data_IF_919785861205
#
_entry.id   IF_919785861205
#
_cell.length_a   1.000
_cell.length_b   1.000
_cell.length_c   1.000
_cell.angle_alpha   90.00
_cell.angle_beta   90.00
_cell.angle_gamma   90.00
#
_symmetry.space_group_name_H-M   'P 1'
#
loop_
_entity.id
_entity.type
_entity.pdbx_description
1 polymer ?
#
# COMPACT_ATOMS: atom_id res chain seq x y z
N UNK A 1 7.10 16.01 16.54
CA UNK A 1 6.97 15.25 17.73
C UNK A 1 6.83 13.96 17.51
N UNK A 2 7.62 12.68 17.37
CA UNK A 2 7.19 11.65 17.20
C UNK A 2 5.88 10.70 18.10
N UNK A 3 4.79 10.87 17.87
CA UNK A 3 3.69 9.99 18.47
C UNK A 3 4.08 8.28 18.67
N UNK A 4 4.73 7.84 19.73
CA UNK A 4 5.06 6.60 20.39
C UNK A 4 3.84 6.10 20.79
N UNK A 5 2.83 5.37 20.20
CA UNK A 5 2.09 4.94 20.82
C UNK A 5 2.06 3.35 21.54
N UNK A 6 2.61 3.45 22.00
CA UNK A 6 2.69 2.07 22.88
C UNK A 6 1.74 1.45 23.21
N UNK A 7 1.00 0.78 22.47
CA UNK A 7 -0.63 0.22 23.23
C UNK A 7 -0.09 -1.85 24.10
N UNK A 8 0.12 -0.87 24.69
CA UNK A 8 0.65 -2.15 25.63
C UNK A 8 -1.29 -1.71 26.78
N UNK A 9 -2.17 -1.72 26.66
CA UNK A 9 -3.57 -1.32 27.36
C UNK A 9 -4.43 -2.20 27.77
N UNK A 10 -4.25 -2.60 28.86
CA UNK A 10 -5.30 -3.51 29.24
C UNK A 10 -7.20 -3.49 28.44
N UNK A 11 -7.52 -4.48 28.05
CA UNK A 11 -9.01 -4.00 27.36
C UNK A 11 -9.84 -4.09 29.12
N UNK A 12 -10.46 -2.65 29.44
CA UNK A 12 -11.43 -2.83 30.26
C UNK A 12 -12.53 -2.76 29.41
N UNK A 13 -13.34 -3.70 29.96
CA UNK A 13 -15.01 -4.05 29.64
C UNK A 13 -15.53 -3.31 30.24
N UNK A 14 -15.90 -2.09 29.81
CA UNK A 14 -16.79 -0.95 29.59
C UNK A 14 -18.35 -1.08 29.28
N UNK A 15 -19.64 -0.75 29.74
CA UNK A 15 -20.51 -1.30 28.80
C UNK A 15 -20.30 -0.67 27.95
N UNK A 16 -20.39 -1.75 26.80
CA UNK A 16 -20.43 -1.39 25.34
C UNK A 16 -20.95 0.08 24.68
N UNK A 17 -20.48 1.01 24.35
CA UNK A 17 -21.03 1.84 23.66
C UNK A 17 -21.16 1.22 22.20
N UNK A 18 -22.47 1.38 21.75
CA UNK A 18 -22.80 0.41 20.34
C UNK A 18 -21.71 1.18 19.08
N UNK A 19 -20.78 0.43 18.21
CA UNK A 19 -20.15 0.63 17.44
C UNK A 19 -20.36 1.60 15.97
N UNK A 20 -21.61 1.72 16.56
CA UNK A 20 -22.70 2.83 15.58
C UNK A 20 -22.73 4.24 16.25
N UNK A 21 -22.62 4.19 17.58
CA UNK A 21 -22.28 5.06 17.85
C UNK A 21 -21.12 6.17 18.22
N UNK A 22 -20.40 4.88 17.85
CA UNK A 22 -18.95 5.89 18.28
C UNK A 22 -18.33 6.00 16.87
N UNK A 23 -18.81 5.47 15.82
CA UNK A 23 -18.72 5.97 14.24
C UNK A 23 -19.43 7.20 13.62
N UNK A 24 -20.89 7.49 14.56
CA UNK A 24 -21.79 8.45 14.27
C UNK A 24 -21.26 9.69 14.83
N UNK A 25 -20.52 9.65 16.22
CA UNK A 25 -19.77 10.26 16.82
C UNK A 25 -18.53 10.96 16.04
N UNK A 26 -17.88 9.99 15.55
CA UNK A 26 -16.41 10.06 14.37
C UNK A 26 -17.05 10.85 13.17
N UNK A 27 -17.81 10.22 12.57
CA UNK A 27 -18.51 11.36 11.49
C UNK A 27 -18.95 12.48 11.36
N UNK A 28 -19.18 12.94 12.70
CA UNK A 28 -19.78 14.26 13.14
C UNK A 28 -18.50 15.03 13.49
N UNK A 29 -17.50 14.28 13.92
CA UNK A 29 -16.44 15.19 14.07
C UNK A 29 -15.85 15.11 12.86
N UNK A 30 -15.39 14.14 11.86
CA UNK A 30 -15.10 14.88 10.51
C UNK A 30 -15.65 15.41 9.81
N UNK A 31 -17.21 16.30 10.23
CA UNK A 31 -17.87 17.09 9.44
C UNK A 31 -19.13 17.16 8.97
N UNK A 32 -19.73 15.39 9.65
CA UNK A 32 -21.12 15.63 9.70
C UNK A 32 -21.90 15.46 8.45
N UNK A 33 -22.82 16.52 8.16
CA UNK A 33 -23.54 16.53 6.24
C UNK A 33 -22.27 17.15 5.50
N UNK A 34 -21.36 17.58 5.52
CA UNK A 34 -20.43 17.74 4.44
C UNK A 34 -20.04 16.65 4.66
N UNK A 35 -18.98 15.88 5.29
CA UNK A 35 -18.43 14.55 5.39
C UNK A 35 -19.67 13.59 4.44
N UNK A 36 -20.85 13.72 4.73
CA UNK A 36 -21.96 12.71 4.05
C UNK A 36 -22.14 13.35 2.97
N UNK A 37 -21.68 14.28 2.17
CA UNK A 37 -21.68 15.05 0.96
C UNK A 37 -20.78 14.81 0.11
N UNK A 38 -19.66 14.37 0.54
CA UNK A 38 -18.64 13.55 -0.21
C UNK A 38 -18.89 12.95 -1.16
N UNK A 39 -18.14 13.45 -2.41
CA UNK A 39 -18.20 12.03 -3.71
C UNK A 39 -17.15 11.86 -4.75
N UNK A 40 -16.37 12.76 -4.87
CA UNK A 40 -15.24 12.85 -5.22
C UNK A 40 -14.31 13.26 -4.12
N UNK A 41 -12.80 12.84 -4.30
CA UNK A 41 -11.73 13.78 -3.39
C UNK A 41 -11.10 13.70 -4.11
N UNK A 42 -9.60 14.24 -4.62
CA UNK A 42 -8.30 14.02 -4.98
C UNK A 42 -7.12 14.63 -4.07
N UNK A 43 -5.81 13.95 -4.22
CA UNK A 43 -4.93 14.81 -3.18
C UNK A 43 -3.86 14.30 -3.65
N UNK A 44 -2.87 15.71 -3.72
CA UNK A 44 -1.39 15.48 -4.52
C UNK A 44 -0.48 15.33 -2.73
N UNK A 45 0.53 14.72 -2.94
CA UNK A 45 1.39 14.81 -1.84
C UNK A 45 2.85 14.14 -2.07
N UNK A 46 3.58 13.58 -1.04
CA UNK A 46 4.74 12.70 -0.97
C UNK A 46 4.69 11.65 -0.28
N UNK A 47 5.27 11.00 -0.31
CA UNK A 47 5.35 9.43 0.40
C UNK A 47 7.50 9.37 0.77
N UNK A 48 7.16 9.40 2.45
CA UNK A 48 8.71 9.33 2.90
C UNK A 48 8.75 8.11 3.21
N UNK A 49 9.94 7.55 3.14
CA UNK A 49 10.02 6.08 3.34
C UNK A 49 11.84 6.11 2.90
N UNK A 50 11.82 5.11 4.83
CA UNK A 50 13.41 4.84 5.02
C UNK A 50 13.51 3.43 4.96
N UNK A 51 14.89 3.11 4.21
CA UNK A 51 14.92 1.92 3.71
C UNK A 51 15.59 1.41 5.14
N UNK A 52 15.69 0.17 5.06
CA UNK A 52 16.82 -1.09 6.17
C UNK A 52 18.32 -0.19 6.50
N UNK A 53 18.88 0.36 5.49
CA UNK A 53 20.29 1.40 5.21
C UNK A 53 20.36 2.71 5.74
N UNK A 54 18.69 2.63 5.94
CA UNK A 54 18.62 4.17 6.97
C UNK A 54 18.43 5.72 5.78
N UNK A 55 18.66 5.13 4.65
CA UNK A 55 18.36 5.95 3.71
C UNK A 55 16.76 6.38 3.55
N UNK A 56 16.61 7.68 3.46
CA UNK A 56 14.89 8.26 2.84
C UNK A 56 14.94 8.62 1.58
N UNK A 57 14.09 7.84 0.91
CA UNK A 57 13.46 8.34 -0.23
C UNK A 57 12.06 9.14 -0.45
N UNK A 58 12.30 10.56 -0.68
CA UNK A 58 10.94 10.81 -1.05
C UNK A 58 10.35 10.90 -2.64
N UNK A 59 9.16 10.13 -2.84
CA UNK A 59 8.09 10.41 -3.89
C UNK A 59 6.59 10.38 -4.04
N UNK A 60 6.76 11.37 -5.21
CA UNK A 60 5.44 11.90 -5.18
C UNK A 60 4.26 11.16 -5.30
N UNK A 61 3.09 11.39 -4.58
CA UNK A 61 1.68 10.96 -5.22
C UNK A 61 0.58 11.24 -5.46
N UNK A 62 -0.04 11.09 -6.30
CA UNK A 62 -1.82 11.68 -6.79
C UNK A 62 -3.08 10.33 -5.61
N UNK A 63 -3.87 10.99 -5.07
CA UNK A 63 -4.70 10.06 -5.05
C UNK A 63 -6.04 10.56 -5.45
N UNK A 64 -6.98 9.90 -6.42
CA UNK A 64 -7.99 10.16 -6.57
C UNK A 64 -9.38 9.12 -6.15
N UNK A 65 -10.31 9.43 -5.75
CA UNK A 65 -11.54 8.87 -5.16
C UNK A 65 -13.12 9.17 -5.90
N UNK A 66 -13.58 8.46 -6.33
CA UNK A 66 -14.98 9.02 -6.84
C UNK A 66 -16.23 7.71 -5.73
N UNK A 67 -16.08 7.88 -5.07
CA UNK A 67 -17.04 7.71 -4.28
C UNK A 67 -18.14 6.78 -4.79
N UNK A 68 -19.00 5.66 -4.96
CA UNK A 68 -18.47 4.74 -3.60
C UNK A 68 -17.33 3.41 -4.41
N UNK A 69 -17.05 3.77 -5.11
CA UNK A 69 -16.28 2.33 -5.83
C UNK A 69 -15.49 3.00 -6.95
N UNK A 70 -14.73 4.08 -7.06
CA UNK A 70 -13.54 4.34 -7.76
C UNK A 70 -12.63 5.08 -6.74
N UNK A 71 -11.67 4.03 -7.32
CA UNK A 71 -9.91 4.60 -5.91
C UNK A 71 -8.65 4.32 -7.19
N UNK A 72 -7.84 5.23 -7.27
CA UNK A 72 -6.63 5.34 -7.61
C UNK A 72 -5.32 5.87 -6.86
N UNK A 73 -4.30 5.56 -6.93
CA UNK A 73 -3.36 5.71 -6.49
C UNK A 73 -1.78 6.03 -7.25
N UNK A 74 -1.63 7.01 -7.91
CA UNK A 74 -0.85 6.88 -8.56
C UNK A 74 0.60 7.63 -8.09
N UNK A 75 1.85 6.97 -8.06
CA UNK A 75 3.10 6.77 -7.62
C UNK A 75 4.26 7.11 -7.98
N UNK A 76 5.04 7.49 -7.44
CA UNK A 76 6.56 7.14 -8.64
C UNK A 76 6.95 6.42 -7.99
N UNK A 77 7.43 4.77 -8.98
CA UNK A 77 7.92 3.86 -8.53
C UNK A 77 9.40 3.94 -8.39
N UNK A 78 10.06 4.55 -9.57
CA UNK A 78 11.50 4.84 -9.84
C UNK A 78 11.62 6.12 -10.48
N UNK A 79 12.29 6.58 -10.09
CA UNK A 79 13.10 7.54 -10.58
C UNK A 79 14.77 7.42 -10.73
N UNK A 80 15.13 8.27 -12.19
CA UNK A 80 16.26 8.16 -12.57
C UNK A 80 16.70 9.36 -13.36
N UNK A 81 17.35 9.89 -13.02
CA UNK A 81 17.70 11.66 -13.46
C UNK A 81 16.55 12.29 -13.23
N UNK A 82 16.29 13.09 -14.65
CA UNK A 82 14.76 13.53 -14.70
C UNK A 82 13.68 12.77 -15.39
N UNK A 83 13.75 11.52 -15.35
CA UNK A 83 13.05 11.13 -15.52
C UNK A 83 11.94 9.73 -14.27
N UNK A 84 11.14 9.95 -14.37
CA UNK A 84 10.03 9.10 -13.37
C UNK A 84 9.13 7.90 -14.18
N UNK A 85 9.03 6.71 -13.49
CA UNK A 85 8.54 6.08 -14.10
C UNK A 85 6.98 5.95 -12.77
N UNK A 86 6.06 6.18 -13.43
CA UNK A 86 4.88 5.81 -12.56
C UNK A 86 3.94 4.60 -12.41
N UNK A 87 3.31 4.18 -11.09
CA UNK A 87 2.71 3.05 -11.21
C UNK A 87 1.28 3.68 -10.54
N UNK A 88 0.32 3.20 -11.60
CA UNK A 88 -1.32 3.37 -11.78
C UNK A 88 -1.81 2.26 -10.64
N UNK A 89 -2.35 2.65 -9.51
CA UNK A 89 -3.23 1.26 -8.61
C UNK A 89 -3.97 1.49 -8.30
N UNK A 90 -5.43 0.37 -8.98
CA UNK A 90 -6.49 1.14 -7.76
C UNK A 90 -7.99 -0.05 -8.42
N UNK A 91 -8.82 0.76 -8.72
CA UNK A 91 -9.78 0.10 -9.28
C UNK A 91 -10.72 0.83 -10.05
N UNK A 92 -11.94 0.78 -10.66
CA UNK A 92 -13.17 1.29 -11.06
C UNK A 92 -14.24 -0.33 -10.41
N UNK A 93 -14.95 -0.01 -9.84
CA UNK A 93 -16.12 -0.91 -9.79
C UNK A 93 -15.31 -2.37 -9.53
N UNK A 94 -16.06 -3.18 -10.21
CA UNK A 94 -15.12 -4.13 -10.85
C UNK A 94 -13.65 -4.50 -11.07
N UNK A 95 -13.46 -3.46 -11.57
CA UNK A 95 -11.92 -3.66 -12.81
C UNK A 95 -10.77 -3.05 -11.91
N UNK A 96 -9.78 -4.20 -11.94
CA UNK A 96 -8.86 -3.79 -11.47
C UNK A 96 -8.07 -2.20 -12.37
N UNK A 97 -7.22 -1.61 -11.41
CA UNK A 97 -6.72 -0.83 -12.68
C UNK A 97 -5.28 -1.31 -11.84
N UNK A 98 -4.24 -1.42 -12.70
CA UNK A 98 -2.66 -1.54 -12.71
C UNK A 98 -1.75 -1.58 -13.71
N UNK A 99 -1.30 -0.15 -13.79
CA UNK A 99 -0.71 0.13 -14.78
C UNK A 99 1.19 0.82 -14.74
N UNK A 100 2.21 0.63 -15.40
CA UNK A 100 3.10 1.45 -15.38
C UNK A 100 3.19 2.12 -16.67
N UNK A 101 3.44 3.46 -15.85
CA UNK A 101 3.56 4.74 -16.99
C UNK A 101 5.19 4.69 -17.25
N UNK A 102 5.46 4.51 -18.85
CA UNK A 102 6.50 4.68 -18.53
C UNK A 102 6.68 5.58 -19.86
N UNK A 103 8.01 6.24 -19.39
CA UNK A 103 8.30 6.98 -20.56
C UNK A 103 8.59 6.56 -22.00
N UNK A 104 8.29 7.08 -23.24
CA UNK A 104 8.86 6.64 -24.37
C UNK A 104 9.92 6.04 -24.88
N UNK A 105 10.76 6.91 -24.24
CA UNK A 105 12.11 6.99 -23.97
C UNK A 105 12.90 5.25 -23.54
N UNK A 106 11.93 4.51 -22.60
CA UNK A 106 12.13 3.81 -22.56
C UNK A 106 11.38 2.25 -22.97
N UNK A 107 10.83 2.56 -23.93
CA UNK A 107 9.81 1.28 -24.68
C UNK A 107 10.70 0.54 -25.58
N UNK A 108 12.11 0.91 -25.49
CA UNK A 108 13.23 0.14 -26.44
C UNK A 108 13.54 -0.62 -25.52
N UNK A 109 12.85 -2.42 -25.34
CA UNK A 109 13.78 -3.16 -25.11
C UNK A 109 14.62 -3.81 -23.81
N UNK A 110 15.14 -3.04 -23.14
CA UNK A 110 15.94 -3.69 -21.89
C UNK A 110 15.35 -3.25 -20.18
N UNK A 111 14.26 -3.14 -20.28
CA UNK A 111 13.78 -3.21 -18.82
C UNK A 111 12.29 -4.28 -18.73
N UNK A 112 12.44 -4.94 -18.82
CA UNK A 112 11.40 -5.70 -18.54
C UNK A 112 11.44 -6.38 -17.09
N UNK A 113 10.69 -4.90 -16.61
CA UNK A 113 9.89 -4.95 -15.19
C UNK A 113 9.09 -6.11 -15.23
N UNK A 114 9.04 -6.98 -14.28
CA UNK A 114 8.21 -7.79 -14.26
C UNK A 114 7.25 -7.69 -12.83
N UNK A 115 6.13 -7.62 -12.85
CA UNK A 115 5.59 -6.94 -11.87
C UNK A 115 4.64 -8.51 -11.17
N UNK A 116 4.94 -8.47 -10.03
CA UNK A 116 4.73 -9.66 -9.60
C UNK A 116 3.60 -9.02 -8.79
N UNK A 117 2.74 -9.88 -9.10
CA UNK A 117 1.32 -10.03 -8.29
C UNK A 117 1.67 -10.31 -7.15
N UNK A 118 0.51 -9.64 -5.89
CA UNK A 118 0.01 -10.80 -4.47
C UNK A 118 -0.07 -12.15 -4.60
N UNK A 119 1.37 -12.66 -4.37
CA UNK A 119 1.75 -13.74 -4.16
C UNK A 119 3.08 -14.33 -5.26
N UNK A 120 3.98 -12.98 -5.49
CA UNK A 120 4.96 -12.97 -6.10
C UNK A 120 5.85 -13.69 -7.40
N UNK A 121 4.95 -14.77 -8.39
CA UNK A 121 5.42 -14.81 -9.19
C UNK A 121 5.43 -14.03 -10.39
N UNK A 122 6.72 -13.53 -10.59
CA UNK A 122 6.72 -12.98 -11.92
C UNK A 122 6.08 -13.52 -13.30
N UNK A 123 4.74 -13.59 -13.28
CA UNK A 123 3.68 -14.42 -14.04
C UNK A 123 3.85 -13.00 -15.19
N UNK A 124 3.99 -13.21 -16.31
CA UNK A 124 4.17 -12.58 -17.86
C UNK A 124 2.29 -12.62 -17.95
N UNK A 125 2.12 -11.87 -18.14
CA UNK A 125 0.17 -11.60 -18.17
C UNK A 125 -0.47 -12.08 -19.62
N UNK A 126 0.47 -12.08 -20.67
CA UNK A 126 0.74 -12.23 -21.42
C UNK A 126 0.56 -14.20 -22.32
N UNK A 127 1.29 -14.73 -21.10
CA UNK A 127 1.33 -16.26 -21.03
C UNK A 127 0.28 -17.08 -20.10
N UNK A 128 -0.31 -16.22 -19.42
CA UNK A 128 -1.84 -16.44 -18.72
C UNK A 128 -2.73 -17.08 -19.74
N UNK A 129 -3.29 -18.16 -18.82
CA UNK A 129 -4.68 -18.38 -19.00
C UNK A 129 -5.56 -17.68 -19.21
N UNK A 130 -6.72 -17.79 -19.93
CA UNK A 130 -8.44 -16.35 -19.06
C UNK A 130 -8.47 -16.65 -17.68
N UNK A 131 -8.42 -18.22 -16.83
CA UNK A 131 -8.67 -18.22 -15.77
C UNK A 131 -7.68 -18.02 -14.91
N UNK A 132 -6.27 -18.26 -15.28
CA UNK A 132 -4.94 -17.60 -14.19
C UNK A 132 -5.23 -15.78 -14.42
N UNK A 133 -5.37 -15.37 -15.63
CA UNK A 133 -5.55 -13.84 -15.32
C UNK A 133 -6.94 -13.80 -14.76
N UNK A 134 -7.93 -13.92 -14.65
CA UNK A 134 -9.22 -13.66 -13.70
C UNK A 134 -9.19 -13.83 -12.36
N UNK A 135 -8.30 -15.32 -11.65
CA UNK A 135 -7.89 -15.00 -10.32
C UNK A 135 -6.80 -14.03 -10.17
N UNK A 136 -5.99 -14.22 -10.98
CA UNK A 136 -5.05 -12.88 -10.35
C UNK A 136 -5.60 -11.52 -10.51
N UNK A 137 -6.55 -11.20 -11.25
CA UNK A 137 -7.20 -10.02 -11.32
C UNK A 137 -8.35 -9.65 -10.11
N UNK A 138 -8.53 -10.51 -9.62
CA UNK A 138 -9.42 -10.83 -8.81
C UNK A 138 -8.92 -10.36 -6.93
N UNK A 139 -7.71 -11.13 -7.35
CA UNK A 139 -6.55 -11.03 -5.67
C UNK A 139 -5.84 -9.41 -5.73
N UNK A 140 -5.79 -8.88 -7.11
CA UNK A 140 -5.25 -7.82 -6.88
C UNK A 140 -6.72 -6.40 -7.20
N UNK A 141 -7.57 -7.07 -7.00
CA UNK A 141 -8.43 -6.05 -6.99
C UNK A 141 -9.33 -6.42 -5.95
N UNK A 142 -9.09 -7.61 -4.97
CA UNK A 142 -9.92 -7.76 -3.66
C UNK A 142 -8.76 -7.08 -2.86
N UNK A 143 -7.12 -6.79 -3.26
CA UNK A 143 -5.89 -6.57 -2.44
C UNK A 143 -6.18 -4.46 -2.42
N UNK A 144 -6.31 -4.10 -3.73
CA UNK A 144 -6.45 -2.70 -3.76
C UNK A 144 -7.96 -2.21 -3.18
N UNK A 145 -8.94 -3.06 -3.20
CA UNK A 145 -10.36 -2.94 -1.98
C UNK A 145 -9.93 -2.67 -0.78
N UNK A 146 -8.81 -3.82 -0.04
CA UNK A 146 -8.42 -3.50 1.25
C UNK A 146 -7.92 -2.08 1.39
N UNK A 147 -6.87 -1.65 0.41
CA UNK A 147 -6.58 0.07 0.75
C UNK A 147 -7.11 0.79 0.77
N UNK A 148 -8.24 0.43 -0.15
CA UNK A 148 -9.16 2.03 -0.35
C UNK A 148 -9.53 1.53 1.56
N UNK A 149 -10.30 0.44 1.99
CA UNK A 149 -10.62 0.20 3.29
C UNK A 149 -10.24 0.88 4.01
N UNK A 150 -8.76 1.11 4.30
CA UNK A 150 -8.07 1.63 5.35
C UNK A 150 -8.10 3.30 5.06
N UNK A 151 -8.08 3.33 4.04
CA UNK A 151 -7.86 5.03 3.62
C UNK A 151 -9.35 5.68 4.25
N UNK A 152 -10.41 4.83 3.58
CA UNK A 152 -11.59 5.05 4.05
C UNK A 152 -12.18 4.98 5.22
N UNK A 153 -12.00 4.19 6.34
CA UNK A 153 -12.07 4.22 8.13
C UNK A 153 -11.21 5.39 8.52
N UNK A 154 -10.37 5.80 7.99
CA UNK A 154 -9.41 7.12 8.51
C UNK A 154 -9.81 8.53 7.95
N UNK A 155 -10.40 8.01 6.84
CA UNK A 155 -11.08 9.71 6.58
C UNK A 155 -12.02 9.67 6.48
N UNK A 156 -13.24 9.05 6.70
CA UNK A 156 -14.49 9.01 6.88
C UNK A 156 -15.10 8.41 7.63
N UNK A 157 -14.66 7.47 8.94
CA UNK A 157 -14.93 6.28 9.60
C UNK A 157 -15.97 5.83 9.15
N UNK A 158 -16.00 5.05 7.75
CA UNK A 158 -17.05 4.66 7.07
C UNK A 158 -17.10 3.63 6.31
N UNK A 159 -17.61 2.18 6.49
CA UNK A 159 -17.51 1.13 5.12
C UNK A 159 -17.93 1.37 3.81
N UNK A 160 -16.96 1.66 2.94
CA UNK A 160 -17.06 2.17 1.74
C UNK A 160 -17.88 0.68 1.40
N UNK A 161 -18.62 0.79 0.47
CA UNK A 161 -19.92 0.24 -0.22
C UNK A 161 -18.79 -0.63 -1.37
N UNK A 162 -17.70 -0.66 -2.03
CA UNK A 162 -17.00 -1.11 -2.88
C UNK A 162 -16.39 -2.34 -1.91
N UNK A 163 -16.00 -2.03 -0.33
CA UNK A 163 -16.00 -3.60 0.39
C UNK A 163 -16.55 -2.94 1.65
N UNK A 164 -17.51 -3.87 1.46
CA UNK A 164 -18.16 -3.74 2.86
C UNK A 164 -17.59 -4.44 4.07
N UNK A 165 -17.35 -3.63 4.89
CA UNK A 165 -16.93 -3.60 6.43
C UNK A 165 -18.11 -4.68 7.79
N UNK A 166 -17.71 -5.06 8.32
CA UNK A 166 -18.65 -6.05 9.39
C UNK A 166 -17.73 -5.14 10.50
N UNK A 167 -18.63 -4.03 11.39
CA UNK A 167 -17.87 -3.21 12.58
C UNK A 167 -18.89 -3.76 13.48
N UNK A 168 -17.75 -3.47 14.68
CA UNK A 168 -18.56 -3.91 16.09
C UNK A 168 -17.69 -3.60 17.20
N UNK A 169 -17.94 -3.21 18.77
CA UNK A 169 -17.67 -2.54 19.63
C UNK A 169 -16.29 -3.74 20.15
N UNK A 170 -15.15 -3.22 20.02
CA UNK A 170 -13.72 -3.64 20.94
C UNK A 170 -13.43 -3.38 22.14
N UNK A 171 -14.24 -2.12 22.24
CA UNK A 171 -14.05 -1.87 23.78
C UNK A 171 -13.31 -0.57 23.92
N UNK A 172 -12.31 -0.47 24.73
CA UNK A 172 -11.41 0.54 24.89
C UNK A 172 -10.30 0.58 25.01
N UNK A 173 -9.07 1.50 24.95
CA UNK A 173 -8.12 1.10 24.92
C UNK A 173 -7.72 2.63 25.92
N UNK A 174 -6.26 2.28 26.27
CA UNK A 174 -5.96 3.48 27.15
C UNK A 174 -4.13 3.42 27.11
N UNK A 175 -3.88 4.49 26.76
CA UNK A 175 -1.89 4.79 26.71
C UNK A 175 -1.74 6.11 27.58
N UNK A 176 -0.61 6.30 27.94
CA UNK A 176 0.03 7.57 28.25
C UNK A 176 -0.67 8.47 27.52
N UNK A 177 -0.66 8.70 25.99
CA UNK A 177 -1.40 9.30 25.10
C UNK A 177 -2.71 10.00 25.23
N UNK A 178 -3.61 8.76 25.89
CA UNK A 178 -5.30 9.50 26.14
C UNK A 178 -5.97 7.65 25.80
N UNK A 179 -7.36 8.07 25.60
CA UNK A 179 -8.34 7.02 25.68
C UNK A 179 -8.64 6.74 24.38
N UNK A 180 -8.71 5.48 23.50
CA UNK A 180 -9.60 5.15 22.29
C UNK A 180 -10.82 4.52 22.67
N UNK A 181 -11.90 4.95 21.94
CA UNK A 181 -12.95 3.66 21.49
C UNK A 181 -12.35 2.73 20.37
N UNK A 182 -12.21 1.59 20.57
CA UNK A 182 -11.79 0.90 19.66
C UNK A 182 -12.89 0.05 19.03
N UNK A 183 -13.06 -0.33 17.35
CA UNK A 183 -13.77 -0.80 16.39
C UNK A 183 -13.53 -2.00 16.00
N UNK A 184 -13.47 -3.03 16.40
CA UNK A 184 -13.28 -4.51 15.47
C UNK A 184 -13.92 -4.60 13.94
N UNK A 185 -12.81 -4.62 13.10
CA UNK A 185 -13.37 -4.49 11.51
C UNK A 185 -12.80 -5.85 11.20
N UNK A 186 -13.92 -6.55 10.60
CA UNK A 186 -13.76 -7.51 9.61
C UNK A 186 -13.96 -7.44 8.18
N UNK A 187 -13.57 -7.67 7.13
CA UNK A 187 -14.00 -7.65 6.05
C UNK A 187 -13.78 -8.94 4.66
N UNK A 188 -14.03 -9.07 3.73
CA UNK A 188 -13.91 -10.06 2.94
C UNK A 188 -12.16 -10.47 2.73
N UNK A 189 -11.96 -11.62 2.11
CA UNK A 189 -10.67 -12.33 1.99
C UNK A 189 -9.58 -12.32 3.62
N UNK A 190 -10.21 -12.43 4.81
CA UNK A 190 -10.05 -12.61 5.58
C UNK A 190 -9.38 -11.28 6.71
N UNK A 191 -9.57 -9.86 5.92
CA UNK A 191 -9.49 -8.70 6.55
C UNK A 191 -10.08 -8.72 7.79
N UNK A 192 -8.77 -8.59 8.78
CA UNK A 192 -9.48 -8.07 10.40
C UNK A 192 -8.37 -7.32 10.96
N UNK A 193 -8.88 -5.90 11.43
CA UNK A 193 -8.64 -4.93 11.73
C UNK A 193 -9.23 -4.84 12.86
N UNK A 194 -8.42 -3.57 13.92
CA UNK A 194 -8.65 -2.48 14.79
C UNK A 194 -8.73 -1.32 14.66
N UNK A 195 -9.92 -0.44 14.11
CA UNK A 195 -9.69 1.39 14.27
C UNK A 195 -10.22 1.90 15.57
N UNK A 196 -8.92 2.30 15.83
CA UNK A 196 -9.00 3.44 16.87
C UNK A 196 -9.27 4.79 16.84
N UNK A 197 -10.30 4.99 17.76
CA UNK A 197 -11.08 6.73 17.50
C UNK A 197 -11.07 7.52 19.04
N UNK A 198 -10.27 8.48 18.69
CA UNK A 198 -10.41 9.28 20.35
C UNK A 198 -11.08 9.78 21.00
N UNK A 199 -11.32 9.40 22.33
CA UNK A 199 -12.14 9.24 22.67
C UNK A 199 -12.86 10.55 23.53
N UNK A 200 -12.32 11.77 23.35
CA UNK A 200 -12.47 13.24 23.48
C UNK A 200 -12.60 13.88 21.90
N UNK A 201 -11.61 14.08 21.33
CA UNK A 201 -11.77 14.72 19.86
C UNK A 201 -13.03 13.37 18.95
N UNK A 202 -13.31 12.52 19.04
CA UNK A 202 -13.92 11.29 18.29
C UNK A 202 -13.16 11.48 16.71
N UNK A 203 -11.54 11.89 16.52
CA UNK A 203 -11.31 11.42 15.11
C UNK A 203 -10.82 10.57 15.20
N UNK A 204 -10.62 9.43 14.07
CA UNK A 204 -9.90 8.44 13.78
C UNK A 204 -8.56 8.71 13.92
N UNK A 205 -7.79 7.96 15.46
CA UNK A 205 -6.18 7.82 15.38
C UNK A 205 -5.42 7.07 14.38
N UNK A 206 -5.96 5.86 14.68
CA UNK A 206 -5.28 4.60 13.96
C UNK A 206 -5.94 3.52 13.76
N UNK A 207 -5.43 2.39 12.95
CA UNK A 207 -5.65 0.82 11.87
C UNK A 207 -4.65 -0.02 13.13
N UNK A 208 -4.93 -0.94 12.96
CA UNK A 208 -3.81 -2.22 12.98
C UNK A 208 -4.69 -3.29 13.00
N UNK A 209 -3.87 -4.18 12.72
CA UNK A 209 -4.35 -5.69 11.82
C UNK A 209 -2.63 -6.34 11.96
N UNK A 210 -2.95 -7.62 12.05
CA UNK A 210 -2.06 -8.58 12.05
C UNK A 210 -1.61 -9.26 10.45
N UNK A 211 -0.54 -9.27 9.80
CA UNK A 211 -0.70 -9.58 8.76
C UNK A 211 1.24 -10.77 8.71
N UNK A 212 1.26 -11.18 7.76
CA UNK A 212 2.54 -11.64 7.50
C UNK A 212 4.11 -10.46 7.30
N UNK A 213 4.88 -10.58 7.69
CA UNK A 213 6.07 -9.66 7.48
C UNK A 213 6.43 -9.92 5.80
N UNK A 214 7.13 -8.91 5.63
CA UNK A 214 7.14 -8.19 3.69
C UNK A 214 8.06 -9.64 3.46
N UNK A 215 7.88 -10.25 2.09
CA UNK A 215 8.91 -11.05 1.58
C UNK A 215 10.46 -10.05 1.22
N UNK A 216 11.26 -9.97 1.98
CA UNK A 216 12.56 -9.57 1.26
C UNK A 216 13.20 -10.58 0.87
N UNK A 217 13.62 -10.71 -0.69
CA UNK A 217 13.92 -11.02 -1.23
C UNK A 217 15.65 -10.22 -1.81
N UNK A 218 16.50 -11.04 -1.91
CA UNK A 218 18.22 -10.21 -2.53
C UNK A 218 18.22 -11.48 -3.16
N UNK A 219 18.18 -10.59 -4.33
CA UNK A 219 18.31 -10.71 -5.83
C UNK A 219 19.93 -10.87 -6.05
N UNK A 220 20.95 -11.97 -5.95
CA UNK A 220 21.71 -11.78 -6.20
C UNK A 220 22.16 -12.29 -7.60
N UNK A 221 22.54 -11.46 -8.72
CA UNK A 221 23.51 -11.17 -9.98
C UNK A 221 24.48 -12.54 -9.78
N UNK A 222 23.93 -13.35 -11.17
CA UNK A 222 24.99 -14.59 -11.34
C UNK A 222 26.30 -14.16 -11.38
N UNK A 223 27.24 -14.31 -10.28
CA UNK A 223 28.42 -14.13 -10.36
C UNK A 223 28.97 -13.20 -8.60
N UNK A 224 27.76 -12.52 -8.23
CA UNK A 224 28.15 -11.81 -6.74
C UNK A 224 28.39 -12.42 -5.83
N UNK A 225 29.12 -12.38 -5.19
CA UNK A 225 28.77 -13.24 -3.79
C UNK A 225 28.03 -11.85 -2.53
N UNK A 226 27.45 -11.93 -1.91
CA UNK A 226 26.60 -10.84 -0.47
C UNK A 226 27.02 -9.77 -0.78
N UNK A 227 26.76 -8.84 -1.66
CA UNK A 227 27.72 -7.23 -1.61
C UNK A 227 26.13 -6.37 -1.08
N UNK A 228 26.68 -5.65 0.46
CA UNK A 228 25.58 -5.27 0.43
C UNK A 228 24.42 -3.94 0.14
N UNK A 229 23.27 -4.25 -0.91
CA UNK A 229 23.20 -3.08 -1.37
C UNK A 229 21.97 -3.08 -2.50
N UNK A 230 21.45 -4.64 -2.62
CA UNK A 230 20.36 -4.74 -3.46
C UNK A 230 19.15 -5.37 -2.60
N UNK A 231 17.95 -5.18 -2.41
CA UNK A 231 17.01 -6.15 -1.71
C UNK A 231 16.03 -5.36 -2.42
N UNK A 232 15.20 -6.14 -2.99
CA UNK A 232 13.34 -6.64 -3.16
C UNK A 232 12.46 -6.41 -1.89
N UNK A 233 11.91 -5.57 -1.87
CA UNK A 233 10.75 -5.80 -0.58
C UNK A 233 9.33 -5.91 -1.28
N UNK A 234 9.05 -6.99 -0.82
CA UNK A 234 7.35 -7.18 -1.16
C UNK A 234 6.54 -7.25 -0.12
N UNK A 235 6.28 -5.81 -0.14
CA UNK A 235 4.81 -6.18 1.19
C UNK A 235 3.96 -6.75 0.82
N UNK A 236 2.94 -6.87 2.16
CA UNK A 236 1.89 -7.75 1.93
C UNK A 236 0.92 -6.33 1.89
N UNK A 237 0.22 -6.03 0.65
CA UNK A 237 -0.62 -4.91 0.46
C UNK A 237 -0.37 -4.47 -1.02
N UNK A 238 0.70 -5.53 -1.63
CA UNK A 238 0.97 -5.34 -3.25
C UNK A 238 2.10 -4.19 -3.40
N UNK A 239 2.61 -3.48 -2.69
CA UNK A 239 3.46 -3.05 -3.14
C UNK A 239 4.90 -3.63 -3.01
N UNK A 240 5.69 -3.17 -4.52
CA UNK A 240 6.45 -3.70 -4.42
C UNK A 240 7.69 -2.75 -4.41
N UNK A 241 8.47 -2.82 -3.77
CA UNK A 241 9.43 -1.80 -3.62
C UNK A 241 10.88 -2.34 -4.02
N UNK A 242 11.46 -1.18 -5.31
CA UNK A 242 13.23 -1.80 -5.46
C UNK A 242 13.84 -0.90 -4.96
N UNK A 243 14.56 -1.44 -4.53
CA UNK A 243 15.98 -0.70 -3.74
C UNK A 243 17.47 -0.36 -4.21
N UNK A 244 17.40 0.19 -5.19
CA UNK A 244 18.65 0.21 -5.99
C UNK A 244 20.10 0.57 -5.48
N UNK A 245 21.07 -0.02 -5.02
CA UNK A 245 22.05 0.84 -4.61
C UNK A 245 22.81 1.52 -5.66
N UNK A 246 22.62 2.06 -6.05
CA UNK A 246 24.13 2.95 -7.01
C UNK A 246 25.18 3.75 -6.26
N UNK A 247 25.91 2.50 -6.42
CA UNK A 247 27.31 3.12 -6.14
C UNK A 247 28.60 2.12 -6.41
N UNK A 248 28.97 2.23 -7.79
CA UNK A 248 30.26 1.67 -8.33
C UNK A 248 30.01 1.15 -9.58
N UNK A 249 31.08 2.31 -10.27
CA UNK A 249 31.02 2.39 -11.81
C UNK A 249 31.69 1.46 -12.27
N UNK A 250 30.24 0.83 -13.12
CA UNK A 250 30.07 -0.66 -13.75
C UNK A 250 31.04 -0.65 -14.78
N UNK A 251 32.56 -0.72 -15.17
CA UNK A 251 32.82 -0.78 -16.21
C UNK A 251 32.33 -1.48 -17.84
N UNK A 252 32.52 -0.79 -18.90
CA UNK A 252 31.84 -1.02 -20.15
C UNK A 252 32.13 -2.46 -20.42
N UNK A 253 33.09 -3.47 -19.94
CA UNK A 253 33.39 -4.37 -19.87
C UNK A 253 32.24 -5.22 -18.98
N UNK A 254 31.65 -5.07 -18.09
CA UNK A 254 30.99 -5.74 -17.33
C UNK A 254 29.53 -5.59 -17.71
N UNK A 255 29.52 -4.65 -18.56
CA UNK A 255 28.08 -4.23 -18.90
C UNK A 255 28.02 -4.93 -20.19
N UNK A 256 29.28 -5.43 -21.13
CA UNK A 256 29.08 -6.13 -22.24
C UNK A 256 29.04 -7.83 -22.12
N UNK A 257 29.51 -7.81 -20.29
CA UNK A 257 29.64 -9.33 -20.08
C UNK A 257 28.12 -10.14 -19.63
N UNK A 258 27.43 -8.79 -18.93
CA UNK A 258 25.79 -9.42 -18.45
C UNK A 258 25.03 -9.34 -19.69
N UNK A 259 25.37 -8.49 -20.69
CA UNK A 259 24.89 -8.76 -22.01
C UNK A 259 24.88 -9.59 -23.33
N UNK A 260 25.80 -10.43 -22.55
CA UNK A 260 26.41 -11.52 -23.63
C UNK A 260 25.87 -12.89 -22.68
N UNK A 261 25.71 -12.90 -21.32
CA UNK A 261 25.00 -13.99 -20.70
C UNK A 261 23.67 -14.18 -20.55
N UNK A 262 23.31 -13.07 -20.94
CA UNK A 262 21.72 -12.56 -20.55
C UNK A 262 20.81 -13.29 -21.67
N UNK A 263 21.76 -12.96 -22.78
CA UNK A 263 21.47 -13.79 -24.19
C UNK A 263 21.68 -15.31 -24.63
N UNK A 264 22.29 -15.95 -23.91
CA UNK A 264 23.00 -17.28 -23.85
C UNK A 264 22.21 -18.43 -22.81
N UNK A 265 21.13 -18.09 -22.51
CA UNK A 265 20.08 -18.98 -21.09
C UNK A 265 19.33 -19.67 -22.10
N UNK A 266 19.72 -21.36 -22.24
CA UNK A 266 19.07 -22.67 -23.00
C UNK A 266 17.47 -21.63 -22.37
N UNK A 267 16.11 -21.90 -23.17
CA UNK A 267 14.67 -21.70 -22.54
C UNK A 267 14.68 -23.01 -20.97
N UNK A 268 15.32 -24.40 -21.16
CA UNK A 268 15.32 -25.16 -19.72
C UNK A 268 16.25 -24.94 -18.87
N UNK A 269 17.05 -23.78 -18.99
CA UNK A 269 18.02 -23.45 -17.95
C UNK A 269 17.22 -22.01 -17.16
N UNK A 270 16.29 -21.60 -18.04
CA UNK A 270 15.23 -20.85 -17.46
C UNK A 270 14.09 -21.21 -16.80
N UNK A 271 13.76 -22.16 -17.45
CA UNK A 271 12.13 -23.03 -16.88
C UNK A 271 12.76 -23.41 -15.26
N UNK A 272 13.98 -23.86 -15.35
CA UNK A 272 14.78 -24.92 -13.64
C UNK A 272 15.25 -23.82 -13.07
N UNK A 273 15.75 -22.20 -13.68
CA UNK A 273 16.18 -21.09 -12.47
C UNK A 273 14.95 -20.47 -12.16
N UNK A 274 13.37 -20.63 -12.78
CA UNK A 274 12.06 -20.06 -12.52
C UNK A 274 11.78 -20.76 -11.16
N UNK A 275 11.49 -22.41 -11.57
CA UNK A 275 11.37 -23.38 -10.52
C UNK A 275 12.21 -23.31 -8.67
N UNK A 276 13.20 -22.86 -9.00
CA UNK A 276 14.10 -22.56 -8.38
C UNK A 276 13.65 -21.39 -7.12
N UNK A 277 13.65 -20.30 -8.17
CA UNK A 277 13.15 -19.23 -6.88
C UNK A 277 12.21 -18.97 -7.02
N UNK A 278 11.15 -20.01 -7.38
CA UNK A 278 9.48 -20.51 -6.30
C UNK A 278 9.68 -20.95 -5.53
N UNK A 279 10.39 -22.20 -5.47
CA UNK A 279 10.51 -23.16 -4.45
C UNK A 279 11.15 -22.34 -3.09
N UNK A 280 12.47 -21.44 -3.93
CA UNK A 280 12.86 -20.83 -2.23
C UNK A 280 12.27 -19.77 -2.19
N UNK A 281 11.53 -18.99 -2.79
CA UNK A 281 10.06 -18.23 -2.35
C UNK A 281 9.31 -18.66 -1.42
N UNK A 282 8.59 -20.21 -1.55
CA UNK A 282 7.78 -20.35 -0.57
C UNK A 282 8.21 -21.21 0.50
N UNK A 283 9.57 -21.80 0.48
CA UNK A 283 10.01 -21.93 1.62
C UNK A 283 10.62 -20.50 2.40
N UNK A 284 10.82 -19.37 1.64
CA UNK A 284 10.93 -17.88 2.83
C UNK A 284 9.50 -17.83 3.09
N UNK A 285 8.50 -18.08 2.38
CA UNK A 285 6.97 -17.29 2.33
C UNK A 285 6.60 -18.27 4.11
N UNK A 286 7.41 -19.63 4.02
CA UNK A 286 6.48 -20.39 5.14
C UNK A 286 7.48 -19.82 6.32
N UNK A 287 8.74 -19.17 6.22
CA UNK A 287 9.42 -18.65 7.50
C UNK A 287 8.72 -17.24 7.87
N UNK A 288 8.01 -16.32 6.90
CA UNK A 288 7.67 -15.35 7.63
C UNK A 288 6.61 -15.17 9.23
N UNK A 289 7.09 -14.55 10.01
CA UNK A 289 6.75 -14.37 10.84
C UNK A 289 5.10 -13.27 10.56
N UNK A 290 3.93 -13.41 11.37
CA UNK A 290 3.27 -12.66 12.17
C UNK A 290 3.74 -11.28 12.47
N UNK A 291 3.18 -10.23 12.37
CA UNK A 291 3.84 -9.09 12.67
C UNK A 291 2.81 -7.99 12.73
N UNK A 292 2.36 -7.57 13.84
CA UNK A 292 1.72 -5.88 13.80
C UNK A 292 1.91 -5.40 12.50
N UNK A 293 0.85 -4.52 11.85
CA UNK A 293 0.86 -3.18 11.17
C UNK A 293 -0.36 -2.45 11.64
N UNK A 294 0.48 -1.01 11.48
CA UNK A 294 -0.03 0.19 12.48
C UNK A 294 -0.07 1.38 10.53
N UNK A 295 -1.55 1.88 10.93
CA UNK A 295 -1.55 2.82 10.09
C UNK A 295 -2.01 4.24 11.38
N UNK A 296 -1.32 5.10 10.86
CA UNK A 296 -2.00 6.06 11.94
C UNK A 296 -2.13 7.28 11.06
N UNK A 297 -3.32 8.29 11.67
CA UNK A 297 -4.22 9.09 11.15
C UNK A 297 -3.82 10.37 11.96
N UNK A 298 -3.21 11.73 11.24
CA UNK A 298 -2.33 12.80 11.74
C UNK A 298 -2.68 14.09 11.47
N UNK A 299 -2.43 14.61 11.54
CA UNK A 299 -2.55 16.82 11.54
C UNK A 299 -4.24 16.67 10.35
N UNK A 300 -4.78 16.23 11.10
CA UNK A 300 -6.61 17.00 10.85
C UNK A 300 -6.84 18.11 10.39
N UNK A 301 -6.99 19.04 9.07
CA UNK A 301 -7.21 20.12 8.81
C UNK A 301 -8.65 20.24 7.74
N UNK A 302 -9.23 21.16 8.10
CA UNK A 302 -10.47 21.76 8.00
C UNK A 302 -10.42 21.54 5.85
N UNK A 303 -10.76 20.77 5.27
CA UNK A 303 -10.85 21.11 3.94
C UNK A 303 -12.30 20.99 3.26
N UNK A 304 -13.00 22.44 3.03
CA UNK A 304 -14.68 22.43 2.43
C UNK A 304 -14.95 21.99 3.85
N UNK A 305 -14.79 21.80 5.07
CA UNK A 305 -15.19 21.90 6.39
C UNK A 305 -16.01 20.40 6.53
N UNK A 306 -14.73 19.57 6.10
CA UNK A 306 -14.51 18.50 6.20
C UNK A 306 -13.01 17.93 7.31
N UNK A 307 -12.78 17.54 8.14
CA UNK A 307 -11.35 17.40 8.95
C UNK A 307 -11.02 15.77 7.97
N UNK A 308 -9.93 16.39 7.51
CA UNK A 308 -9.45 15.32 7.01
C UNK A 308 -7.78 15.39 7.57
N UNK A 309 -7.27 14.05 7.71
CA UNK A 309 -5.64 13.69 7.75
C UNK A 309 -5.44 14.20 6.84
N UNK A 310 -3.89 15.02 7.00
CA UNK A 310 -2.86 15.52 6.22
C UNK A 310 -1.26 14.90 6.28
N UNK A 311 -1.44 14.13 7.02
CA UNK A 311 -0.26 12.61 7.72
C UNK A 311 -0.84 11.74 7.74
N UNK A 312 -0.31 10.23 7.17
CA UNK A 312 -0.88 9.19 7.34
C UNK A 312 0.78 8.42 7.76
N UNK A 313 0.97 7.55 8.96
CA UNK A 313 1.97 7.10 8.90
C UNK A 313 1.82 5.53 9.04
N UNK A 314 2.66 4.83 8.28
CA UNK A 314 2.57 3.63 8.52
C UNK A 314 4.08 3.18 9.18
N UNK A 315 3.25 1.84 10.19
CA UNK A 315 4.49 1.18 11.11
C UNK A 315 4.38 -0.46 10.73
N UNK A 316 5.24 -1.38 10.96
CA UNK A 316 5.48 -2.67 11.15
C UNK A 316 6.12 -3.12 12.26
N UNK A 317 5.85 -3.72 12.85
CA UNK A 317 6.35 -4.03 14.47
C UNK A 317 6.86 -2.94 15.13
N UNK A 318 5.74 -1.91 15.35
CA UNK A 318 6.47 -0.97 15.87
C UNK A 318 7.29 -0.01 15.09
N UNK A 319 8.16 -0.54 13.83
CA UNK A 319 8.35 0.19 13.47
C UNK A 319 8.38 1.25 12.58
N UNK A 320 8.58 2.60 12.02
CA UNK A 320 7.96 3.48 10.98
C UNK A 320 8.40 2.84 9.84
N UNK A 321 7.76 2.78 8.38
CA UNK A 321 8.09 2.39 7.39
C UNK A 321 7.87 2.89 6.36
N UNK A 322 6.70 3.75 6.30
CA UNK A 322 6.61 5.21 5.40
C UNK A 322 5.46 6.03 5.95
N UNK A 323 5.87 7.36 5.87
CA UNK A 323 5.03 8.14 5.64
C UNK A 323 4.21 8.93 4.29
N UNK A 324 3.01 9.65 4.48
CA UNK A 324 2.37 9.80 3.59
C UNK A 324 1.90 11.27 3.78
N UNK A 325 2.42 12.71 3.48
CA UNK A 325 2.33 13.71 3.78
C UNK A 325 1.51 14.32 2.48
N UNK A 326 0.12 14.50 2.88
CA UNK A 326 -0.92 15.44 1.71
C UNK A 326 -0.55 16.92 1.96
N UNK A 327 -0.02 17.24 0.63
CA UNK A 327 0.56 18.93 0.78
C UNK A 327 -0.87 19.54 0.02
N UNK A 328 -1.94 19.16 -0.75
CA UNK A 328 -3.14 19.87 -0.98
C UNK A 328 -4.30 18.05 -1.46
N UNK A 329 -5.45 18.40 -0.54
CA UNK A 329 -6.46 17.90 -0.84
C UNK A 329 -7.64 18.53 -1.09
N UNK A 330 -8.84 18.14 -2.22
CA UNK A 330 -9.78 18.80 -2.54
C UNK A 330 -10.69 17.86 -2.29
N UNK A 331 -12.14 18.75 -1.75
CA UNK A 331 -13.17 17.56 -2.07
C UNK A 331 -14.20 18.11 -2.76
N UNK A 332 -14.94 17.23 -3.43
CA UNK A 332 -15.44 17.47 -4.63
C UNK A 332 -15.30 17.99 -5.49
N UNK A 333 -14.00 17.65 -6.33
CA UNK A 333 -13.49 18.01 -7.82
C UNK A 333 -14.38 17.32 -8.49
N UNK A 334 -14.34 18.31 -9.92
CA UNK A 334 -14.68 17.25 -10.94
C UNK A 334 -13.07 16.58 -11.31
N UNK A 335 -13.74 15.35 -11.56
CA UNK A 335 -12.65 14.25 -12.02
C UNK A 335 -13.11 14.16 -13.20
N UNK A 336 -12.40 14.03 -14.42
CA UNK A 336 -11.91 13.16 -15.96
C UNK A 336 -12.11 11.37 -15.96
N UNK A 337 -13.38 11.04 -16.00
CA UNK A 337 -13.93 9.50 -16.12
C UNK A 337 -12.73 8.96 -17.10
N UNK A 338 -11.68 9.58 -17.52
CA UNK A 338 -10.55 8.85 -18.00
C UNK A 338 -9.42 8.81 -16.72
N UNK A 339 -9.92 9.15 -16.00
CA UNK A 339 -8.55 9.12 -15.08
C UNK A 339 -8.87 7.54 -14.33
N UNK A 340 -9.90 6.88 -14.22
CA UNK A 340 -10.12 5.88 -13.79
C UNK A 340 -10.04 4.67 -15.10
N UNK A 341 -9.52 5.05 -15.96
CA UNK A 341 -9.94 4.01 -17.42
C UNK A 341 -7.97 3.30 -17.21
N UNK A 342 -8.34 2.08 -17.61
CA UNK A 342 -6.90 1.25 -18.38
C UNK A 342 -6.73 1.57 -19.56
N UNK A 343 -5.63 1.94 -20.27
CA UNK A 343 -4.83 1.99 -21.16
C UNK A 343 -5.25 1.07 -21.82
N UNK A 344 -5.36 0.83 -23.22
CA UNK A 344 -5.50 -0.16 -24.18
C UNK A 344 -4.34 -0.61 -24.62
#
# INVERSE_FOLDING_TARGET
MAVALVAAGALVAGQGRDATQILAGARTALGGDKLAAVRTLTAVGRTVRTNQAGTTVENEFELALELPDKYLMRSVMMAMGNMSIYRNTGFNGGQVIEEIDRPPSLSGGMFFMRVSGPGGTPTDPEKMTPEQKAEFDQKRLLANKKEFAKIALGMFAASPAAYPLELSDGGQAESADGKADVIDVKGEGGFVARLFIDSQTHLPLMLSWMDKEPLVMQMGGPGGGPGPGGGVTMGGGGAVTMTMSGGGGVTADARRSAQADGASMSQEDRDKLMKDVEARRKEAEAKLRTVEYRVFYADYKSVGGVQLPHRIQRSIDGKPTEEMIFETIKVNPKIDAKKFQVSK
#
